data_IF_117327879283
#
_entry.id   IF_117327879283
#
_cell.length_a   1.000
_cell.length_b   1.000
_cell.length_c   1.000
_cell.angle_alpha   90.00
_cell.angle_beta   90.00
_cell.angle_gamma   90.00
#
_symmetry.space_group_name_H-M   'P 1'
#
loop_
_entity.id
_entity.type
_entity.pdbx_description
1 polymer ?
#
# COMPACT_ATOMS: atom_id res chain seq x y z
N UNK A 1 3.72 -7.51 -28.63
CA UNK A 1 3.80 -8.34 -27.29
C UNK A 1 3.29 -7.00 -26.33
N UNK A 2 2.19 -8.16 -25.73
CA UNK A 2 0.80 -7.05 -24.37
C UNK A 2 2.58 -7.03 -23.82
N UNK A 3 2.77 -5.40 -23.38
CA UNK A 3 3.57 -5.29 -21.88
C UNK A 3 3.54 -5.87 -20.67
N UNK A 4 4.03 -6.32 -20.15
CA UNK A 4 3.73 -6.96 -18.66
C UNK A 4 3.17 -5.65 -17.56
N UNK A 5 2.94 -6.56 -16.96
CA UNK A 5 2.55 -5.56 -15.52
C UNK A 5 3.58 -6.08 -14.57
N UNK A 6 4.55 -4.66 -14.46
CA UNK A 6 5.53 -5.14 -13.16
C UNK A 6 5.23 -4.35 -12.05
N UNK A 7 5.59 -5.47 -10.91
CA UNK A 7 5.15 -5.49 -9.49
C UNK A 7 6.53 -5.39 -8.73
N UNK A 8 6.43 -4.61 -7.76
CA UNK A 8 7.52 -5.20 -6.47
C UNK A 8 6.91 -5.64 -5.78
N UNK A 9 7.48 -6.77 -4.92
CA UNK A 9 6.65 -7.58 -3.93
C UNK A 9 8.14 -7.56 -2.91
N UNK A 10 8.10 -6.63 -1.72
CA UNK A 10 8.43 -6.59 -0.76
C UNK A 10 8.60 -8.00 0.04
N UNK A 11 9.48 -9.10 -0.12
CA UNK A 11 9.49 -10.50 0.16
C UNK A 11 9.92 -10.87 1.90
N UNK A 12 10.24 -9.77 2.48
CA UNK A 12 11.06 -9.85 3.77
C UNK A 12 9.98 -9.25 4.89
N UNK A 13 9.21 -8.52 4.06
CA UNK A 13 7.77 -7.66 5.09
C UNK A 13 6.64 -9.06 5.46
N UNK A 14 6.18 -8.74 6.71
CA UNK A 14 5.34 -9.39 7.09
C UNK A 14 5.95 -10.76 8.62
N UNK A 15 4.82 -11.06 9.34
CA UNK A 15 5.04 -11.85 10.15
C UNK A 15 5.46 -13.50 9.78
N UNK A 16 5.03 -14.07 8.67
CA UNK A 16 5.62 -15.27 7.93
C UNK A 16 6.47 -15.08 6.93
N UNK A 17 6.96 -13.93 6.89
CA UNK A 17 8.18 -13.76 5.71
C UNK A 17 9.43 -14.66 6.04
N UNK A 18 9.71 -14.87 4.47
CA UNK A 18 9.62 -14.92 2.95
C UNK A 18 8.69 -16.13 2.42
N UNK A 19 8.09 -16.68 3.60
CA UNK A 19 7.25 -18.16 3.08
C UNK A 19 5.85 -17.73 2.35
N UNK A 20 4.95 -17.13 3.08
CA UNK A 20 4.07 -16.51 2.42
C UNK A 20 3.80 -15.40 1.91
N UNK A 21 4.42 -14.48 0.99
CA UNK A 21 4.86 -13.71 0.55
C UNK A 21 5.41 -14.48 -1.17
N UNK A 22 6.60 -15.12 -0.32
CA UNK A 22 6.96 -15.96 -1.85
C UNK A 22 5.95 -17.09 -2.29
N UNK A 23 5.36 -17.69 -1.26
CA UNK A 23 3.77 -18.53 -1.85
C UNK A 23 2.88 -17.95 -2.89
N UNK A 24 2.43 -16.58 -2.22
CA UNK A 24 1.24 -15.86 -2.53
C UNK A 24 2.24 -15.15 -4.08
N UNK A 25 3.24 -14.81 -4.05
CA UNK A 25 3.70 -14.27 -5.59
C UNK A 25 3.45 -15.37 -6.81
N UNK A 26 3.93 -16.95 -6.25
CA UNK A 26 3.62 -18.13 -6.82
C UNK A 26 2.61 -18.44 -7.69
N UNK A 27 1.30 -18.66 -6.47
CA UNK A 27 0.50 -18.30 -7.11
C UNK A 27 -0.48 -17.29 -8.24
N UNK A 28 -0.33 -16.03 -7.73
CA UNK A 28 -0.11 -14.85 -8.57
C UNK A 28 0.27 -15.27 -10.36
N UNK A 29 1.79 -15.43 -9.99
CA UNK A 29 2.46 -15.89 -11.33
C UNK A 29 1.14 -16.56 -12.10
N UNK A 30 0.92 -17.51 -11.19
CA UNK A 30 -0.02 -18.97 -11.97
C UNK A 30 -1.24 -18.75 -12.84
N UNK A 31 -1.78 -17.81 -11.90
CA UNK A 31 -3.01 -17.44 -12.35
C UNK A 31 -3.30 -16.03 -13.50
N UNK A 32 -2.19 -15.34 -13.23
CA UNK A 32 -1.88 -14.17 -14.03
C UNK A 32 -1.07 -14.05 -14.95
N UNK A 33 -1.49 -14.37 -16.39
CA UNK A 33 -0.32 -14.55 -17.50
C UNK A 33 0.33 -13.30 -17.87
N UNK A 34 0.08 -11.78 -17.86
CA UNK A 34 0.07 -10.50 -17.60
C UNK A 34 1.23 -9.95 -16.50
N UNK A 35 1.15 -10.63 -15.44
CA UNK A 35 2.39 -10.41 -14.58
C UNK A 35 3.45 -10.54 -14.48
N UNK A 36 4.52 -9.62 -14.15
CA UNK A 36 6.02 -9.83 -14.04
C UNK A 36 6.35 -9.50 -12.91
N UNK A 37 7.11 -10.41 -11.41
CA UNK A 37 7.27 -9.98 -10.18
C UNK A 37 8.92 -9.34 -10.07
N UNK A 38 9.25 -8.61 -9.71
CA UNK A 38 10.11 -8.15 -8.75
C UNK A 38 10.01 -8.66 -7.49
N UNK A 39 10.34 -9.96 -7.38
CA UNK A 39 10.71 -10.40 -5.72
C UNK A 39 12.10 -10.05 -4.86
N UNK A 40 11.71 -8.99 -3.84
CA UNK A 40 12.58 -8.10 -3.32
C UNK A 40 13.11 -8.74 -2.31
N UNK A 41 14.51 -9.11 -1.96
CA UNK A 41 14.72 -9.44 -0.08
C UNK A 41 16.16 -10.34 -0.90
N UNK A 42 16.05 -10.98 0.37
CA UNK A 42 17.80 -11.81 0.60
C UNK A 42 17.49 -12.68 -0.39
N UNK A 43 18.70 -12.73 -1.23
CA UNK A 43 18.70 -13.56 -2.35
C UNK A 43 18.39 -14.98 -2.20
N UNK A 44 19.71 -15.35 -1.43
CA UNK A 44 20.16 -17.17 -1.20
C UNK A 44 19.09 -17.24 -0.35
N UNK A 45 17.65 -16.88 0.33
CA UNK A 45 16.64 -16.83 1.45
C UNK A 45 15.40 -16.92 0.27
N UNK A 46 15.86 -16.29 -0.63
CA UNK A 46 14.57 -16.20 -1.51
C UNK A 46 14.89 -17.43 -2.23
N UNK A 47 15.78 -17.76 -3.02
CA UNK A 47 15.94 -18.85 -4.12
C UNK A 47 15.35 -19.98 -3.44
N UNK A 48 16.01 -20.30 -1.97
CA UNK A 48 15.69 -21.84 -1.35
C UNK A 48 14.29 -21.97 -0.80
N UNK A 49 13.27 -20.90 -1.13
CA UNK A 49 11.93 -20.47 -0.77
C UNK A 49 11.22 -21.12 -1.87
N UNK A 50 12.17 -20.65 -3.01
CA UNK A 50 11.45 -20.59 -4.35
C UNK A 50 11.67 -21.67 -4.82
N UNK A 51 12.59 -22.69 -4.76
CA UNK A 51 12.82 -23.81 -4.86
C UNK A 51 11.79 -24.81 -4.64
N UNK A 52 10.83 -24.90 -3.65
CA UNK A 52 10.31 -25.00 -3.19
C UNK A 52 8.58 -25.31 -4.53
N UNK A 53 8.46 -24.59 -5.39
CA UNK A 53 8.15 -24.55 -5.92
C UNK A 53 8.12 -24.95 -7.85
N UNK A 54 7.11 -24.84 -8.77
CA UNK A 54 6.91 -24.46 -9.87
C UNK A 54 6.42 -23.30 -10.18
N UNK A 55 6.84 -22.42 -10.68
CA UNK A 55 6.84 -21.44 -11.45
C UNK A 55 7.28 -20.47 -13.09
N UNK A 56 6.71 -19.37 -13.35
CA UNK A 56 7.21 -19.28 -14.91
C UNK A 56 8.23 -18.25 -14.34
N UNK A 57 9.46 -19.26 -14.47
CA UNK A 57 10.68 -18.28 -14.11
C UNK A 57 11.08 -17.09 -14.91
N UNK A 58 10.58 -17.07 -16.29
CA UNK A 58 11.03 -15.99 -16.90
C UNK A 58 9.78 -14.52 -16.61
N UNK A 59 9.09 -14.62 -16.01
CA UNK A 59 8.04 -13.83 -14.97
C UNK A 59 8.63 -13.78 -13.81
N UNK A 60 9.62 -13.78 -13.21
CA UNK A 60 10.01 -13.43 -12.03
C UNK A 60 11.70 -13.30 -11.73
N UNK A 61 11.78 -11.53 -11.51
CA UNK A 61 12.82 -11.67 -11.17
C UNK A 61 13.57 -11.58 -9.45
N UNK A 62 14.66 -11.81 -9.13
CA UNK A 62 14.62 -11.91 -7.39
C UNK A 62 15.34 -10.63 -7.57
N UNK A 63 15.63 -9.53 -6.80
CA UNK A 63 16.42 -8.23 -6.43
C UNK A 63 16.78 -8.35 -4.96
N UNK A 64 18.13 -8.65 -5.19
CA UNK A 64 18.88 -9.08 -3.52
C UNK A 64 18.89 -7.36 -2.85
N UNK A 65 18.25 -7.76 -1.25
CA UNK A 65 17.93 -6.54 -0.38
C UNK A 65 18.70 -7.48 0.63
N UNK A 66 19.98 -6.91 1.74
CA UNK A 66 20.17 -7.12 2.85
C UNK A 66 19.80 -6.86 3.73
N UNK A 67 18.89 -5.94 4.12
CA UNK A 67 18.38 -5.90 5.08
C UNK A 67 16.95 -5.56 5.20
N UNK A 68 16.23 -5.67 6.43
CA UNK A 68 14.68 -6.24 6.78
C UNK A 68 14.47 -4.68 8.07
N UNK A 69 12.76 -4.45 7.54
CA UNK A 69 12.46 -3.27 8.27
C UNK A 69 11.70 -4.14 9.37
N UNK A 70 11.59 -4.25 9.99
CA UNK A 70 10.96 -5.20 11.02
C UNK A 70 9.81 -4.00 11.37
N UNK A 71 8.48 -4.74 12.06
CA UNK A 71 7.12 -4.35 11.84
C UNK A 71 7.14 -3.01 13.06
N UNK A 72 8.04 -3.52 14.41
CA UNK A 72 8.09 -2.83 15.69
C UNK A 72 9.37 -1.58 15.78
N UNK A 73 10.00 -1.57 14.31
CA UNK A 73 11.17 0.01 13.95
C UNK A 73 9.76 1.05 13.90
N UNK A 74 10.83 1.93 14.20
CA UNK A 74 10.16 3.61 13.90
C UNK A 74 10.35 3.51 12.76
N UNK A 75 8.84 3.55 11.35
CA UNK A 75 9.27 3.65 10.51
C UNK A 75 9.98 4.97 9.98
N UNK A 76 10.03 6.43 10.48
CA UNK A 76 11.21 7.32 10.22
C UNK A 76 12.41 7.06 10.25
N UNK A 77 13.05 6.42 11.33
CA UNK A 77 14.29 6.14 11.59
C UNK A 77 14.52 4.71 10.47
N UNK A 78 13.63 3.91 10.55
CA UNK A 78 13.86 2.53 9.28
C UNK A 78 14.42 3.02 8.01
N UNK A 79 13.46 3.30 7.44
CA UNK A 79 13.52 4.86 6.12
C UNK A 79 14.57 5.31 5.84
N UNK A 80 15.33 5.62 6.65
CA UNK A 80 15.80 6.87 6.44
C UNK A 80 17.66 6.05 6.32
N UNK A 81 17.82 4.68 7.59
CA UNK A 81 18.79 4.20 7.95
C UNK A 81 18.86 2.77 6.98
N UNK A 82 17.58 2.05 6.79
CA UNK A 82 17.85 0.85 6.06
C UNK A 82 17.40 0.79 4.78
N UNK A 83 18.75 1.51 4.12
CA UNK A 83 18.52 2.07 2.65
C UNK A 83 18.48 0.84 1.63
N UNK A 84 18.99 -0.31 1.97
CA UNK A 84 19.13 -1.63 1.35
C UNK A 84 18.16 -2.91 1.49
N UNK A 85 16.81 -2.15 2.14
CA UNK A 85 16.00 -3.02 2.75
C UNK A 85 15.02 -3.06 1.38
N UNK A 86 14.40 -4.69 1.40
CA UNK A 86 13.40 -5.07 0.54
C UNK A 86 12.66 -4.13 0.90
N UNK A 87 12.11 -3.54 1.48
CA UNK A 87 11.00 -2.12 1.27
C UNK A 87 11.44 -1.49 0.92
N UNK A 88 12.53 -0.84 0.74
CA UNK A 88 13.00 0.73 0.31
C UNK A 88 13.24 0.59 -1.50
N UNK A 89 14.19 -0.93 -1.28
CA UNK A 89 14.38 -0.98 -2.77
C UNK A 89 13.09 -1.18 -3.27
N UNK A 90 11.93 -1.85 -2.77
CA UNK A 90 11.18 -2.30 -4.09
C UNK A 90 10.11 -0.63 -4.19
N UNK A 91 9.81 -0.03 -3.30
CA UNK A 91 9.48 1.28 -3.19
C UNK A 91 10.31 2.03 -4.11
N UNK A 92 11.59 2.14 -4.28
CA UNK A 92 12.20 2.97 -5.00
C UNK A 92 12.23 2.40 -7.00
N UNK A 93 12.10 1.02 -7.01
CA UNK A 93 11.87 0.86 -8.25
C UNK A 93 10.07 0.93 -9.14
N UNK A 94 9.28 1.47 -8.37
CA UNK A 94 7.81 2.72 -8.44
C UNK A 94 8.62 3.95 -8.51
N UNK A 95 8.68 4.84 -7.88
CA UNK A 95 9.73 5.85 -8.04
C UNK A 95 10.41 5.65 -9.29
N UNK A 96 11.42 5.16 -9.44
CA UNK A 96 12.42 4.81 -11.24
C UNK A 96 10.97 4.57 -12.11
N UNK A 97 9.59 3.92 -11.80
CA UNK A 97 9.07 3.33 -13.05
C UNK A 97 9.77 2.34 -13.55
N UNK A 98 10.31 1.39 -13.41
CA UNK A 98 10.98 0.28 -13.31
C UNK A 98 9.39 -1.49 -12.87
N UNK A 99 8.98 -0.74 -11.73
CA UNK A 99 7.68 -1.36 -11.47
C UNK A 99 6.46 -0.12 -11.74
N UNK A 100 4.92 -0.58 -11.77
CA UNK A 100 4.21 -0.28 -11.98
C UNK A 100 3.61 -0.14 -10.39
N UNK A 101 3.43 -0.97 -9.72
CA UNK A 101 3.46 -1.23 -8.19
C UNK A 101 3.87 -2.02 -7.50
N UNK A 102 3.42 -1.20 -5.94
CA UNK A 102 4.37 -2.35 -5.14
C UNK A 102 3.41 -2.83 -4.11
N UNK A 103 4.20 -3.97 -3.86
CA UNK A 103 3.36 -4.69 -2.49
C UNK A 103 3.64 -4.83 -1.23
N UNK A 104 3.59 -5.36 -0.21
CA UNK A 104 4.45 -5.29 0.94
C UNK A 104 3.52 -6.13 2.10
N UNK A 105 3.55 -6.91 3.01
CA UNK A 105 2.95 -7.32 3.92
C UNK A 105 3.41 -7.02 5.32
N UNK A 106 4.48 -5.84 5.21
CA UNK A 106 5.77 -5.52 6.69
C UNK A 106 4.36 -3.95 7.33
N UNK A 107 5.84 -3.45 7.92
CA UNK A 107 4.97 -2.66 8.74
C UNK A 107 4.59 -1.30 7.88
N UNK A 108 2.81 -1.04 8.41
CA UNK A 108 2.12 0.02 7.67
C UNK A 108 2.88 1.29 7.34
N UNK A 109 3.17 1.59 8.72
CA UNK A 109 3.89 3.06 8.94
C UNK A 109 4.89 3.03 8.46
N UNK A 110 5.90 2.16 8.01
CA UNK A 110 7.12 2.15 7.06
C UNK A 110 6.93 2.37 5.60
N UNK A 111 5.56 1.55 5.46
CA UNK A 111 4.95 1.21 3.51
C UNK A 111 4.71 3.17 3.84
N UNK A 112 4.01 3.62 4.55
CA UNK A 112 3.13 5.27 4.68
C UNK A 112 4.46 6.37 4.29
N UNK A 113 5.23 6.53 5.36
CA UNK A 113 6.41 6.95 5.39
C UNK A 113 7.35 6.76 3.90
N UNK A 114 7.36 5.24 3.50
CA UNK A 114 8.01 5.46 2.29
C UNK A 114 7.53 5.82 1.19
N UNK A 115 6.44 5.54 1.22
CA UNK A 115 4.98 5.77 -0.05
C UNK A 115 5.52 7.31 0.14
N UNK A 116 5.50 7.83 1.24
CA UNK A 116 5.49 10.14 0.88
C UNK A 116 6.58 10.20 0.73
N UNK A 117 7.95 9.81 1.22
CA UNK A 117 9.31 10.35 1.06
C UNK A 117 9.91 10.13 -0.38
N UNK A 118 9.89 8.40 -0.26
CA UNK A 118 10.64 7.83 -1.45
C UNK A 118 9.72 7.85 -3.11
N UNK A 119 9.06 7.83 -2.81
CA UNK A 119 7.58 7.72 -4.31
C UNK A 119 6.92 9.01 -4.39
N UNK A 120 6.68 9.55 -3.27
CA UNK A 120 6.01 10.67 -3.39
C UNK A 120 4.85 11.44 -3.26
N UNK A 121 4.27 12.39 -3.01
CA UNK A 121 2.65 12.90 -3.13
C UNK A 121 2.57 13.39 -4.48
N UNK A 122 1.38 13.55 -4.75
CA UNK A 122 0.10 13.94 -5.93
C UNK A 122 0.69 15.58 -5.28
N UNK A 123 0.52 16.30 -6.50
CA UNK A 123 0.36 17.83 -6.30
C UNK A 123 -0.50 18.40 -5.59
N UNK A 124 -0.62 18.80 -5.02
CA UNK A 124 -2.09 19.60 -3.64
C UNK A 124 -2.34 18.71 -2.54
N UNK A 125 -1.36 17.06 -2.35
CA UNK A 125 -2.00 16.36 -1.83
C UNK A 125 -1.06 16.72 -0.18
N UNK A 126 -1.63 16.99 0.85
CA UNK A 126 -1.07 17.31 2.36
C UNK A 126 -0.56 15.89 2.82
N UNK A 127 -1.61 15.13 2.90
CA UNK A 127 -1.08 13.71 3.47
C UNK A 127 -1.71 12.66 3.06
N UNK A 128 -1.06 11.59 2.65
CA UNK A 128 -1.58 10.20 2.35
C UNK A 128 -2.14 9.47 3.28
N UNK A 129 -3.38 9.47 2.95
CA UNK A 129 -4.15 8.50 4.01
C UNK A 129 -3.83 6.78 3.82
N UNK A 130 -4.45 6.06 4.58
CA UNK A 130 -4.54 4.08 4.75
C UNK A 130 -6.09 4.09 4.29
N UNK A 131 -6.21 3.70 3.72
CA UNK A 131 -7.65 3.12 2.21
C UNK A 131 -8.13 1.98 2.16
N UNK A 132 -8.44 1.22 3.34
CA UNK A 132 -9.10 -0.24 3.35
C UNK A 132 -10.09 0.12 2.56
N UNK A 133 -10.44 -1.25 1.86
CA UNK A 133 -11.84 -1.66 1.43
C UNK A 133 -12.66 -2.27 2.29
N UNK A 134 -13.93 -2.10 2.73
CA UNK A 134 -14.26 -2.84 3.96
C UNK A 134 -15.34 -3.28 3.33
N UNK A 135 -16.07 -5.06 3.05
CA UNK A 135 -16.98 -5.77 3.18
C UNK A 135 -18.11 -5.48 3.61
N UNK A 136 -19.27 -5.14 2.62
CA UNK A 136 -20.65 -4.78 3.12
C UNK A 136 -21.83 -5.51 2.66
N UNK A 137 -22.74 -5.67 3.33
CA UNK A 137 -24.14 -6.38 3.16
C UNK A 137 -24.37 -6.49 1.47
N UNK A 138 -24.02 -4.95 0.47
CA UNK A 138 -24.48 -5.11 -0.22
C UNK A 138 -23.21 -4.95 -1.26
N UNK A 139 -21.93 -5.18 -0.93
CA UNK A 139 -20.91 -4.45 -1.54
C UNK A 139 -19.60 -4.21 -1.10
N UNK A 140 -18.74 -3.19 -1.31
CA UNK A 140 -17.68 -2.37 -0.69
C UNK A 140 -18.00 -1.16 -0.31
N UNK A 141 -17.33 -0.74 1.02
CA UNK A 141 -16.78 0.59 1.28
C UNK A 141 -15.58 0.75 1.66
N UNK A 142 -14.58 2.21 1.31
CA UNK A 142 -13.55 2.42 1.20
C UNK A 142 -13.67 3.23 2.59
N UNK A 143 -12.23 2.95 3.78
CA UNK A 143 -12.87 3.40 5.08
C UNK A 143 -11.51 4.83 5.09
N UNK A 144 -11.92 5.93 5.37
CA UNK A 144 -10.59 6.87 4.45
C UNK A 144 -10.39 7.57 5.82
N UNK A 145 -9.88 8.41 6.88
CA UNK A 145 -8.42 7.67 6.98
C UNK A 145 -8.67 6.20 8.11
N UNK A 146 -7.76 5.48 7.95
CA UNK A 146 -7.51 4.06 9.15
C UNK A 146 -6.86 4.25 9.49
N UNK A 147 -6.42 5.29 10.60
CA UNK A 147 -5.11 5.34 11.59
C UNK A 147 -3.85 5.84 10.94
N UNK A 148 -3.20 6.12 10.09
CA UNK A 148 -2.46 6.38 9.46
C UNK A 148 -2.23 7.77 9.77
N UNK A 149 -3.01 8.82 10.21
CA UNK A 149 -2.99 9.70 10.54
C UNK A 149 -3.98 10.40 11.95
N UNK A 150 -3.05 10.64 13.32
CA UNK A 150 -4.14 10.68 14.39
C UNK A 150 -4.07 11.94 14.39
N UNK A 151 -3.47 12.90 13.75
CA UNK A 151 -3.80 14.29 14.17
C UNK A 151 -4.35 15.24 13.42
N UNK A 152 -5.23 14.45 12.07
CA UNK A 152 -6.16 14.83 10.97
C UNK A 152 -6.30 16.42 11.47
N UNK A 153 -6.69 17.29 10.38
CA UNK A 153 -7.12 18.57 10.15
C UNK A 153 -8.51 18.43 9.10
N UNK A 154 -9.47 19.44 9.45
CA UNK A 154 -10.81 19.32 8.48
C UNK A 154 -10.12 19.30 6.61
N UNK A 155 -9.15 20.61 6.61
CA UNK A 155 -8.65 20.14 5.42
C UNK A 155 -8.36 19.08 4.95
N UNK A 156 -7.72 18.00 5.73
CA UNK A 156 -7.46 16.33 5.54
C UNK A 156 -8.48 16.05 5.51
N UNK A 157 -9.57 15.62 6.01
CA UNK A 157 -10.67 14.92 5.97
C UNK A 157 -11.59 15.52 4.80
N UNK A 158 -11.43 16.55 3.87
CA UNK A 158 -11.87 16.88 2.82
C UNK A 158 -11.19 16.64 1.46
N UNK A 159 -10.22 16.28 2.00
CA UNK A 159 -9.02 15.56 0.92
C UNK A 159 -9.59 14.32 0.83
N UNK A 160 -9.24 13.67 1.78
CA UNK A 160 -9.55 12.29 1.92
C UNK A 160 -10.52 11.74 1.44
N UNK A 161 -12.11 12.76 1.49
CA UNK A 161 -13.45 12.26 1.16
C UNK A 161 -12.82 12.48 -0.60
N UNK A 162 -12.72 13.27 -1.04
CA UNK A 162 -11.85 13.90 -2.47
C UNK A 162 -11.22 12.48 -2.98
N UNK A 163 -10.30 12.29 -2.23
CA UNK A 163 -9.28 11.14 -3.16
C UNK A 163 -10.49 9.39 -3.07
N UNK A 164 -11.20 9.49 -2.13
CA UNK A 164 -11.83 8.05 -1.95
C UNK A 164 -12.72 8.05 -3.11
N UNK A 165 -13.44 9.28 -3.16
CA UNK A 165 -14.53 9.43 -4.30
C UNK A 165 -13.93 9.54 -5.47
N UNK A 166 -12.61 9.64 -5.97
CA UNK A 166 -11.84 9.19 -6.99
C UNK A 166 -11.50 7.95 -7.22
N UNK A 167 -11.29 7.26 -6.38
CA UNK A 167 -10.69 6.21 -5.92
C UNK A 167 -12.30 4.91 -6.10
N UNK A 168 -12.94 5.19 -5.77
CA UNK A 168 -14.25 4.14 -5.97
C UNK A 168 -14.94 4.70 -7.11
N UNK A 169 -15.20 5.68 -7.85
CA UNK A 169 -15.15 6.22 -8.90
C UNK A 169 -14.72 5.37 -10.22
N UNK A 170 -13.40 5.20 -10.19
CA UNK A 170 -12.36 5.18 -11.22
C UNK A 170 -11.89 3.50 -11.00
N UNK A 171 -11.67 3.18 -10.19
CA UNK A 171 -10.76 2.05 -9.63
C UNK A 171 -12.02 0.73 -9.15
N UNK A 172 -13.17 1.34 -8.50
CA UNK A 172 -13.85 0.12 -8.13
C UNK A 172 -14.70 0.29 -9.12
N UNK A 173 -15.39 1.08 -10.00
CA UNK A 173 -16.41 1.84 -10.89
C UNK A 173 -17.61 1.99 -9.93
N UNK A 174 -17.91 2.76 -9.36
CA UNK A 174 -19.18 2.97 -8.35
C UNK A 174 -19.31 3.93 -8.87
N UNK A 175 -20.35 4.56 -9.65
CA UNK A 175 -21.01 5.74 -9.95
C UNK A 175 -21.42 6.31 -9.08
N UNK A 176 -20.94 7.83 -8.71
CA UNK A 176 -21.70 8.67 -7.74
C UNK A 176 -21.43 8.20 -6.61
N UNK A 177 -20.27 8.12 -5.95
CA UNK A 177 -20.17 7.39 -4.67
C UNK A 177 -20.12 8.19 -3.78
N UNK A 178 -21.30 7.74 -2.53
CA UNK A 178 -21.54 8.86 -1.47
C UNK A 178 -20.64 8.85 -0.63
N UNK A 179 -20.19 9.75 0.31
CA UNK A 179 -19.54 10.23 1.20
C UNK A 179 -19.92 10.63 2.45
N UNK A 180 -19.42 9.62 4.02
CA UNK A 180 -20.06 9.68 5.02
C UNK A 180 -19.16 10.64 5.78
N UNK A 181 -19.37 11.17 6.78
CA UNK A 181 -18.16 11.61 7.67
C UNK A 181 -18.61 10.75 8.95
N UNK A 182 -18.06 9.96 9.12
CA UNK A 182 -18.26 8.84 10.52
C UNK A 182 -18.32 9.83 11.80
N UNK A 183 -19.10 9.87 12.57
CA UNK A 183 -19.56 10.60 14.06
C UNK A 183 -20.02 9.79 14.90
N UNK A 184 -20.34 10.52 16.00
CA UNK A 184 -21.68 9.92 17.02
C UNK A 184 -23.17 9.85 16.74
N UNK A 185 -23.50 10.47 16.14
CA UNK A 185 -24.55 11.01 15.72
C UNK A 185 -25.15 11.60 14.29
N UNK A 186 -26.15 11.40 13.79
CA UNK A 186 -26.50 12.44 12.11
C UNK A 186 -27.45 13.94 12.64
N UNK A 187 -27.23 14.34 13.77
CA UNK A 187 -27.58 15.51 14.28
C UNK A 187 -26.33 16.48 13.83
N UNK A 188 -26.66 17.59 13.44
CA UNK A 188 -25.46 18.54 12.82
C UNK A 188 -24.72 19.30 14.34
N UNK A 189 -25.36 18.92 15.12
CA UNK A 189 -24.53 19.35 16.60
C UNK A 189 -23.95 18.40 17.52
N UNK A 190 -23.89 17.29 16.72
CA UNK A 190 -23.28 16.02 17.35
C UNK A 190 -21.64 16.22 16.28
N UNK A 191 -20.68 15.56 17.66
CA UNK A 191 -19.44 15.19 17.19
C UNK A 191 -18.45 16.56 17.52
N UNK A 192 -17.28 16.41 17.69
CA UNK A 192 -16.33 16.90 18.38
C UNK A 192 -15.88 18.20 17.30
N UNK A 193 -15.15 18.84 17.65
CA UNK A 193 -14.74 20.33 16.68
C UNK A 193 -14.40 20.11 15.36
N UNK A 194 -13.26 19.09 14.92
CA UNK A 194 -12.69 18.60 13.82
C UNK A 194 -14.30 18.02 12.84
N UNK A 195 -14.75 17.71 13.42
CA UNK A 195 -16.44 16.95 12.49
C UNK A 195 -17.06 18.12 12.69
N UNK A 196 -17.33 18.69 13.18
CA UNK A 196 -18.18 20.28 12.86
C UNK A 196 -17.73 21.62 12.23
N UNK A 197 -15.93 21.66 12.13
CA UNK A 197 -15.37 22.24 10.94
C UNK A 197 -15.75 21.93 9.30
N UNK A 198 -15.42 20.39 9.95
CA UNK A 198 -15.01 19.51 8.31
C UNK A 198 -16.21 19.77 7.47
N UNK A 199 -17.98 19.62 8.26
CA UNK A 199 -19.15 19.36 7.63
C UNK A 199 -19.06 20.82 7.02
N UNK A 200 -18.54 22.13 7.65
CA UNK A 200 -18.87 23.05 6.77
C UNK A 200 -17.69 23.43 5.48
N UNK A 201 -16.51 22.79 5.36
CA UNK A 201 -15.83 22.94 4.59
C UNK A 201 -16.42 22.54 2.92
#
# INVERSE_FOLDING_TARGET
MSEYIKVAVDAMGGDYAPQEPVKGVVEALREKTELYVYLVGQEDVLKKELDKYTYPKERLEVVHASEIIETGEPPVHAIQKKKDSSLVKALRMVRSKEASAFVSCGSTGAVLVGGQVLVGKSKGVERAPLAPLIPTATGVSLLIDCGANVDARSSHLVQFARMGSIYMEYVMGVKNPKVGLVNIGAEEEKGNALVKETIRC
#
